data_IF_339982888209
#
_entry.id   IF_339982888209
#
_cell.length_a   1.000
_cell.length_b   1.000
_cell.length_c   1.000
_cell.angle_alpha   90.00
_cell.angle_beta   90.00
_cell.angle_gamma   90.00
#
_symmetry.space_group_name_H-M   'P 1'
#
loop_
_entity.id
_entity.type
_entity.pdbx_description
1 polymer ?
#
# COMPACT_ATOMS: atom_id res chain seq x y z
N UNK A 1 -10.87 76.61 0.45
CA UNK A 1 -11.75 74.91 1.45
C UNK A 1 -11.11 73.82 0.15
N UNK A 2 -10.34 72.92 0.58
CA UNK A 2 -9.97 71.55 0.05
C UNK A 2 -10.20 71.08 0.90
N UNK A 3 -11.36 69.87 0.32
CA UNK A 3 -11.79 68.57 1.22
C UNK A 3 -10.92 67.44 0.39
N UNK A 4 -10.82 66.98 1.86
CA UNK A 4 -9.58 65.52 1.50
C UNK A 4 -10.23 64.27 1.74
N UNK A 5 -10.76 63.57 0.85
CA UNK A 5 -11.79 62.76 0.99
C UNK A 5 -10.66 61.59 1.28
N UNK A 6 -10.89 61.04 2.64
CA UNK A 6 -10.17 59.48 3.14
C UNK A 6 -10.79 58.50 2.46
N UNK A 7 -9.95 57.71 1.72
CA UNK A 7 -10.32 56.30 1.31
C UNK A 7 -10.09 55.29 2.26
N UNK A 8 -10.96 54.99 2.83
CA UNK A 8 -10.83 53.59 4.15
C UNK A 8 -10.85 52.55 2.44
N UNK A 9 -9.10 52.01 2.87
CA UNK A 9 -9.06 50.51 2.08
C UNK A 9 -9.53 49.60 3.29
N UNK A 10 -10.65 48.61 3.30
CA UNK A 10 -10.58 47.33 3.52
C UNK A 10 -9.76 46.52 3.42
N UNK A 11 -8.99 46.12 4.27
CA UNK A 11 -8.21 44.23 3.74
C UNK A 11 -9.15 43.61 4.25
N UNK A 12 -9.62 43.30 3.36
CA UNK A 12 -10.23 41.47 3.64
C UNK A 12 -8.95 40.64 3.56
N UNK A 13 -8.56 40.28 5.10
CA UNK A 13 -7.94 38.83 5.14
C UNK A 13 -8.71 37.65 5.19
N UNK A 14 -8.68 37.01 3.86
CA UNK A 14 -9.26 35.93 3.78
C UNK A 14 -8.64 34.47 4.51
N UNK A 15 -8.71 34.37 5.72
CA UNK A 15 -8.07 33.35 6.26
C UNK A 15 -8.81 31.88 5.87
N UNK A 16 -7.32 31.34 4.97
CA UNK A 16 -7.78 29.93 4.71
C UNK A 16 -7.60 29.20 5.87
N UNK A 17 -8.52 28.58 5.78
CA UNK A 17 -8.24 27.11 6.80
C UNK A 17 -8.30 26.24 6.22
N UNK A 18 -6.96 25.89 6.60
CA UNK A 18 -6.23 24.78 6.07
C UNK A 18 -7.34 23.85 7.27
N UNK A 19 -8.34 22.66 6.84
CA UNK A 19 -8.72 21.70 6.91
C UNK A 19 -7.76 20.33 6.98
N UNK A 20 -7.27 20.49 8.37
CA UNK A 20 -6.61 18.82 8.57
C UNK A 20 -8.09 17.75 8.48
N UNK A 21 -7.79 17.46 7.23
CA UNK A 21 -8.65 16.28 7.04
C UNK A 21 -8.42 15.05 7.80
N UNK A 22 -8.77 14.75 9.25
CA UNK A 22 -8.23 13.74 9.90
C UNK A 22 -9.07 12.58 9.34
N UNK A 23 -8.08 11.51 8.94
CA UNK A 23 -8.44 10.32 8.31
C UNK A 23 -10.37 9.94 9.43
N UNK A 24 -11.16 9.87 8.41
CA UNK A 24 -12.67 9.25 9.33
C UNK A 24 -12.42 7.64 9.09
N UNK A 25 -12.21 7.05 10.25
CA UNK A 25 -12.61 5.62 10.09
C UNK A 25 -13.80 5.09 10.50
N UNK A 26 -14.40 4.32 9.43
CA UNK A 26 -15.82 4.08 9.56
C UNK A 26 -16.59 3.56 10.59
N UNK A 27 -17.64 3.90 11.26
CA UNK A 27 -17.90 2.62 12.41
C UNK A 27 -18.23 1.57 12.13
N UNK A 28 -18.20 0.90 11.02
CA UNK A 28 -18.41 -0.61 10.46
C UNK A 28 -17.01 -1.28 10.15
N UNK A 29 -15.97 0.02 10.72
CA UNK A 29 -14.22 -0.77 10.53
C UNK A 29 -13.69 -0.87 12.14
N UNK A 30 -13.24 -1.93 12.18
CA UNK A 30 -12.74 -2.51 13.51
C UNK A 30 -11.58 -2.64 13.42
N UNK A 31 -10.47 -2.01 14.56
CA UNK A 31 -9.42 -1.41 14.70
C UNK A 31 -8.41 -3.04 15.18
N UNK A 32 -7.64 -3.46 14.93
CA UNK A 32 -6.86 -4.87 15.46
C UNK A 32 -5.38 -4.72 15.37
N UNK A 33 -5.04 -5.09 16.52
CA UNK A 33 -3.72 -5.77 16.44
C UNK A 33 -3.18 -7.26 16.19
N UNK A 34 -2.91 -7.93 15.18
CA UNK A 34 -2.64 -9.36 15.19
C UNK A 34 -1.57 -9.80 15.52
N UNK A 35 -1.51 -10.25 16.63
CA UNK A 35 -0.28 -11.05 17.29
C UNK A 35 0.48 -11.90 15.89
N UNK A 36 1.33 -12.07 15.69
CA UNK A 36 2.30 -12.60 15.76
C UNK A 36 3.53 -13.37 15.91
N UNK A 37 4.65 -14.75 15.28
CA UNK A 37 5.69 -14.62 16.65
C UNK A 37 6.56 -14.02 16.54
N UNK A 38 6.66 -12.74 15.21
CA UNK A 38 7.74 -12.22 14.95
C UNK A 38 7.34 -10.82 15.14
N UNK A 39 6.29 -9.85 14.58
CA UNK A 39 5.38 -8.57 14.63
C UNK A 39 4.23 -8.61 14.79
N UNK A 40 4.11 -7.72 15.66
CA UNK A 40 2.50 -7.49 15.70
C UNK A 40 1.83 -6.39 13.84
N UNK A 41 0.79 -7.07 13.77
CA UNK A 41 0.06 -6.48 12.54
C UNK A 41 -1.11 -5.52 12.58
N UNK A 42 -0.70 -4.16 12.40
CA UNK A 42 -2.33 -3.52 12.53
C UNK A 42 -2.90 -3.88 11.47
N UNK A 43 -4.61 -3.89 11.59
CA UNK A 43 -5.55 -4.24 11.12
C UNK A 43 -6.51 -2.89 11.33
N UNK A 44 -7.40 -2.68 10.35
CA UNK A 44 -8.92 -2.39 10.40
C UNK A 44 -9.62 -2.87 8.95
N UNK A 45 -10.55 -3.91 10.07
CA UNK A 45 -11.35 -4.46 9.54
C UNK A 45 -12.55 -4.55 8.94
N UNK A 46 -13.76 -4.75 8.36
CA UNK A 46 -15.29 -4.87 7.71
C UNK A 46 -15.33 -6.43 7.62
N UNK A 47 -15.88 -6.90 7.92
CA UNK A 47 -16.27 -8.41 8.18
C UNK A 47 -17.71 -8.47 8.49
N UNK A 48 -18.69 -8.68 7.08
CA UNK A 48 -20.19 -8.61 7.21
C UNK A 48 -20.88 -10.30 7.11
N UNK A 49 -20.40 -10.95 6.47
CA UNK A 49 -19.65 -12.44 6.66
C UNK A 49 -18.83 -13.22 5.82
N UNK A 50 -18.41 -13.98 7.48
CA UNK A 50 -17.19 -14.23 7.23
C UNK A 50 -16.56 -15.67 6.39
N UNK A 51 -17.95 -16.27 5.64
CA UNK A 51 -18.13 -17.50 4.57
C UNK A 51 -17.65 -16.83 3.07
N UNK A 52 -18.26 -15.44 3.15
CA UNK A 52 -17.94 -14.98 1.68
C UNK A 52 -16.11 -14.27 1.39
N UNK A 53 -15.73 -14.38 0.20
CA UNK A 53 -14.30 -13.75 0.10
C UNK A 53 -14.11 -12.61 0.61
N UNK A 54 -12.82 -12.35 0.67
CA UNK A 54 -12.14 -11.28 1.43
C UNK A 54 -11.32 -10.57 0.35
N UNK A 55 -11.18 -9.19 0.49
CA UNK A 55 -10.42 -8.18 -0.23
C UNK A 55 -9.72 -7.34 1.02
N UNK A 56 -8.56 -7.27 0.68
CA UNK A 56 -7.34 -6.98 1.68
C UNK A 56 -6.62 -6.65 0.61
N UNK A 57 -6.19 -4.76 1.24
CA UNK A 57 -5.27 -3.50 1.38
C UNK A 57 -4.25 -3.68 1.59
N UNK A 58 -3.02 -4.00 1.26
CA UNK A 58 -1.67 -4.35 1.68
C UNK A 58 -1.37 -2.78 1.47
N UNK A 59 -0.72 -1.76 2.72
CA UNK A 59 0.00 -0.79 2.98
C UNK A 59 0.97 -1.40 2.01
N UNK A 60 1.42 0.26 1.57
CA UNK A 60 3.15 0.71 1.07
C UNK A 60 4.07 0.38 2.07
N UNK A 61 5.47 0.95 1.89
CA UNK A 61 6.86 1.09 2.67
C UNK A 61 6.55 2.52 3.74
N UNK A 62 5.81 3.11 3.78
CA UNK A 62 5.24 4.12 4.41
C UNK A 62 6.06 5.09 4.36
N UNK A 63 6.32 6.02 6.18
CA UNK A 63 7.43 7.18 6.12
C UNK A 63 8.72 6.62 6.22
N UNK A 64 9.16 5.40 5.75
CA UNK A 64 10.32 5.07 5.58
C UNK A 64 11.45 5.75 5.78
N UNK A 65 11.87 6.26 4.77
CA UNK A 65 12.69 8.00 4.76
C UNK A 65 12.19 9.05 4.25
N UNK A 66 12.90 10.24 5.28
CA UNK A 66 12.27 11.54 5.00
C UNK A 66 12.94 12.16 3.93
N UNK A 67 12.16 13.29 3.82
CA UNK A 67 12.98 14.13 2.73
C UNK A 67 14.44 14.21 1.68
N UNK A 68 14.93 13.98 3.37
CA UNK A 68 16.80 14.19 2.53
C UNK A 68 17.35 12.80 2.68
N UNK A 69 16.15 11.61 1.92
CA UNK A 69 16.65 10.68 2.24
C UNK A 69 17.03 9.64 3.26
N UNK A 70 17.20 10.04 4.42
CA UNK A 70 17.35 9.07 5.82
C UNK A 70 16.32 8.62 6.49
N UNK A 71 16.91 6.94 6.51
CA UNK A 71 15.95 6.31 7.52
C UNK A 71 15.22 7.33 8.69
N UNK A 72 13.36 6.55 8.82
CA UNK A 72 13.14 7.56 9.83
C UNK A 72 12.77 6.27 11.50
N UNK A 73 12.38 7.06 12.06
CA UNK A 73 12.78 6.11 13.19
C UNK A 73 11.40 5.59 13.52
N UNK A 74 10.05 5.33 12.39
CA UNK A 74 8.70 4.65 12.75
C UNK A 74 8.06 5.17 11.12
N UNK A 75 8.04 3.93 10.11
CA UNK A 75 7.63 3.66 8.86
C UNK A 75 5.66 3.91 8.63
N UNK A 76 5.55 4.26 10.25
CA UNK A 76 3.70 4.66 9.81
C UNK A 76 3.50 5.35 8.65
N UNK A 77 2.88 5.31 7.94
CA UNK A 77 1.89 6.21 6.41
C UNK A 77 1.46 7.43 7.10
N UNK A 78 2.25 8.40 6.65
CA UNK A 78 1.66 9.44 7.17
C UNK A 78 0.28 9.74 5.63
N UNK A 79 0.06 9.48 4.22
CA UNK A 79 -0.82 9.20 3.58
C UNK A 79 -2.02 8.41 3.97
N UNK A 80 -3.05 8.63 3.64
CA UNK A 80 -4.44 7.97 3.98
C UNK A 80 -4.79 6.90 2.69
N UNK A 81 -4.17 7.21 1.42
CA UNK A 81 -4.75 6.63 0.16
C UNK A 81 -5.15 5.16 0.47
N UNK A 82 -4.49 4.26 1.31
CA UNK A 82 -4.60 2.97 0.70
C UNK A 82 -5.52 2.66 1.71
N UNK A 83 -5.47 3.24 2.88
CA UNK A 83 -6.76 3.81 3.71
C UNK A 83 -8.24 4.04 3.40
N UNK A 84 -8.15 5.17 2.64
CA UNK A 84 -9.54 5.88 1.67
C UNK A 84 -9.82 4.18 0.54
N UNK A 85 -8.78 3.81 0.36
CA UNK A 85 -9.50 2.67 -0.75
C UNK A 85 -10.16 1.87 -0.18
N UNK A 86 -9.74 0.82 0.84
CA UNK A 86 -10.16 -0.07 1.88
C UNK A 86 -11.81 0.01 2.11
N UNK A 87 -11.81 1.86 2.82
CA UNK A 87 -12.66 2.28 3.75
C UNK A 87 -13.94 2.81 3.10
N UNK A 88 -13.78 2.91 1.16
CA UNK A 88 -14.76 3.02 0.19
C UNK A 88 -15.12 1.68 -0.07
N UNK A 89 -14.66 0.69 -0.08
CA UNK A 89 -14.81 -0.59 -0.61
C UNK A 89 -16.24 -1.40 0.05
N UNK A 90 -16.99 -1.30 -0.34
CA UNK A 90 -17.88 -1.64 -0.25
C UNK A 90 -18.86 -3.10 -0.44
N UNK A 91 -17.27 -4.19 -0.70
CA UNK A 91 -17.05 -5.05 -0.09
C UNK A 91 -17.72 -6.20 1.20
N UNK A 92 -18.38 -7.59 0.51
CA UNK A 92 -18.53 -7.80 2.00
C UNK A 92 -17.76 -7.88 3.17
N UNK A 93 -16.18 -8.29 2.87
CA UNK A 93 -15.46 -8.50 3.66
C UNK A 93 -14.23 -7.70 3.41
N UNK A 94 -13.61 -6.65 4.06
CA UNK A 94 -12.82 -5.57 3.77
C UNK A 94 -11.87 -5.45 4.57
N UNK A 95 -10.46 -5.48 4.58
CA UNK A 95 -9.25 -5.64 5.10
C UNK A 95 -8.20 -4.78 4.43
N UNK A 96 -7.89 -3.47 5.49
CA UNK A 96 -6.35 -2.49 5.22
C UNK A 96 -5.64 -3.57 6.32
N UNK A 97 -4.79 -3.54 5.78
CA UNK A 97 -3.48 -4.33 6.50
C UNK A 97 -2.17 -3.49 6.16
N UNK A 98 -1.64 -3.03 7.86
CA UNK A 98 -0.38 -2.47 7.48
C UNK A 98 0.59 -3.34 7.26
N UNK A 99 1.72 -2.91 7.25
CA UNK A 99 2.86 -3.41 7.19
C UNK A 99 3.38 -3.61 8.75
N UNK A 100 4.40 -4.77 8.98
CA UNK A 100 5.18 -5.14 9.94
C UNK A 100 5.21 -3.57 10.71
N UNK A 101 5.61 -3.18 11.81
CA UNK A 101 6.28 -1.92 12.58
C UNK A 101 5.87 -0.95 11.77
N UNK A 102 4.95 -0.65 11.35
CA UNK A 102 3.44 0.44 11.28
C UNK A 102 2.52 0.42 12.23
N UNK A 103 1.81 1.78 12.56
CA UNK A 103 1.41 2.18 13.67
C UNK A 103 1.55 1.54 14.97
N UNK A 104 1.95 -0.06 14.91
CA UNK A 104 3.01 -0.47 16.95
C UNK A 104 4.21 -1.25 15.85
N UNK A 105 4.80 -0.24 17.27
CA UNK A 105 6.24 -0.86 16.76
C UNK A 105 6.60 -1.87 18.07
N UNK A 106 6.49 -3.28 17.48
CA UNK A 106 6.83 -4.50 18.19
C UNK A 106 8.31 -4.62 18.52
N UNK A 107 8.71 -5.12 20.29
CA UNK A 107 10.26 -4.97 20.87
C UNK A 107 11.38 -5.51 18.90
N UNK A 108 10.80 -6.30 18.07
CA UNK A 108 11.46 -6.72 17.26
C UNK A 108 11.78 -5.51 16.23
N UNK A 109 10.96 -4.54 16.24
CA UNK A 109 10.86 -3.43 15.23
C UNK A 109 12.47 -2.81 15.27
N UNK A 110 13.37 -3.03 14.27
CA UNK A 110 14.68 -2.43 13.83
C UNK A 110 14.30 -1.45 12.34
N UNK A 111 14.96 -0.57 12.36
CA UNK A 111 15.09 0.28 11.11
C UNK A 111 15.49 -0.40 9.55
N UNK A 112 15.99 -1.60 10.21
CA UNK A 112 16.25 -2.41 8.92
C UNK A 112 14.71 -3.26 7.69
N UNK A 113 13.63 -3.13 9.13
CA UNK A 113 12.81 -3.89 8.56
C UNK A 113 11.56 -2.68 7.74
N UNK A 114 12.20 -1.68 7.81
CA UNK A 114 11.43 -0.83 6.66
C UNK A 114 12.65 -0.22 5.62
N UNK A 115 14.10 -0.94 5.80
CA UNK A 115 14.81 -0.27 4.93
C UNK A 115 15.17 -1.48 4.02
N UNK A 116 16.47 -2.02 3.94
CA UNK A 116 16.95 -3.34 3.64
C UNK A 116 16.13 -4.56 4.00
N UNK A 117 15.83 -4.76 4.85
CA UNK A 117 15.01 -6.41 5.09
C UNK A 117 13.54 -5.58 5.17
N UNK A 118 13.36 -5.05 4.81
CA UNK A 118 11.62 -4.68 4.45
C UNK A 118 10.76 -5.91 3.78
N UNK A 119 11.55 -6.78 2.90
CA UNK A 119 10.24 -7.82 2.59
C UNK A 119 11.54 -9.34 2.96
N UNK A 120 12.01 -8.90 4.28
CA UNK A 120 12.74 -10.28 4.94
C UNK A 120 11.89 -11.77 5.05
N UNK A 121 12.27 -12.70 5.08
CA UNK A 121 11.74 -13.82 5.37
C UNK A 121 10.49 -13.62 6.39
N UNK A 122 11.25 -13.50 7.26
CA UNK A 122 10.06 -13.17 9.33
C UNK A 122 9.33 -11.96 8.80
N UNK A 123 9.58 -10.94 8.23
CA UNK A 123 8.50 -9.96 7.42
C UNK A 123 7.25 -10.61 6.73
N UNK A 124 7.70 -11.30 5.57
CA UNK A 124 6.82 -11.90 4.95
C UNK A 124 6.00 -12.81 5.41
N UNK A 125 6.53 -13.72 6.36
CA UNK A 125 5.84 -15.10 7.19
C UNK A 125 4.55 -14.29 8.45
N UNK A 126 5.28 -13.29 9.19
CA UNK A 126 4.37 -12.45 9.88
C UNK A 126 2.70 -11.60 9.06
N UNK A 127 3.28 -11.51 7.97
CA UNK A 127 2.15 -10.61 7.27
C UNK A 127 1.22 -12.16 6.76
N UNK A 128 2.40 -12.61 6.27
CA UNK A 128 1.09 -13.89 5.98
C UNK A 128 0.40 -14.74 6.95
N UNK A 129 0.74 -14.49 8.57
CA UNK A 129 0.31 -15.19 9.52
C UNK A 129 -0.91 -14.52 9.93
N UNK A 130 -0.26 -13.37 10.07
CA UNK A 130 -1.68 -12.10 10.13
C UNK A 130 -2.55 -12.35 9.18
N UNK A 131 -2.30 -12.85 8.04
CA UNK A 131 -3.64 -12.64 6.97
C UNK A 131 -4.29 -13.94 7.01
N UNK A 132 -3.70 -14.85 7.26
CA UNK A 132 -4.45 -16.50 7.39
C UNK A 132 -5.59 -16.14 8.35
N UNK A 133 -4.49 -16.05 9.54
CA UNK A 133 -5.64 -15.56 10.83
C UNK A 133 -6.89 -14.92 10.93
N UNK A 134 -7.47 -13.84 9.85
CA UNK A 134 -8.56 -13.18 9.28
C UNK A 134 -9.21 -13.68 8.43
N UNK A 135 -8.22 -14.69 7.65
CA UNK A 135 -9.11 -15.06 5.97
C UNK A 135 -9.20 -16.25 6.26
N UNK A 136 -8.93 -17.15 6.98
CA UNK A 136 -8.70 -18.75 7.60
C UNK A 136 -9.35 -19.45 6.43
N UNK A 137 -8.24 -19.53 5.13
CA UNK A 137 -8.27 -20.25 4.04
C UNK A 137 -9.63 -19.49 3.09
N UNK A 138 -10.21 -18.55 3.01
CA UNK A 138 -11.18 -17.70 2.24
C UNK A 138 -10.92 -17.38 1.51
N UNK A 139 -11.20 -17.61 -0.11
CA UNK A 139 -10.60 -17.01 -1.23
C UNK A 139 -10.57 -14.98 -0.41
N UNK A 140 -9.16 -15.20 -1.16
CA UNK A 140 -8.86 -13.53 -1.12
C UNK A 140 -8.18 -12.87 -2.65
N UNK A 141 -8.80 -11.37 -2.46
CA UNK A 141 -8.19 -10.79 -3.36
C UNK A 141 -6.95 -9.74 -2.98
N UNK A 142 -5.84 -9.71 -2.93
CA UNK A 142 -5.19 -8.89 -2.67
C UNK A 142 -4.73 -7.67 -3.01
N UNK A 143 -4.93 -6.48 -2.63
CA UNK A 143 -4.35 -5.01 -3.09
C UNK A 143 -3.27 -4.39 -2.78
N UNK A 144 -2.14 -4.75 -3.36
CA UNK A 144 -0.95 -4.68 -2.55
C UNK A 144 -0.20 -2.65 -3.48
N UNK A 145 -0.10 -1.97 -2.66
CA UNK A 145 0.40 -0.52 -2.83
C UNK A 145 1.66 -0.42 -3.05
N UNK A 146 2.50 -0.08 -4.05
CA UNK A 146 3.74 0.19 -3.86
C UNK A 146 4.81 -0.84 -3.05
N UNK A 147 5.14 -0.60 -1.92
CA UNK A 147 6.14 -2.10 -1.39
C UNK A 147 4.63 -3.33 -1.29
N UNK A 148 4.06 -2.65 -0.98
CA UNK A 148 2.70 -3.67 -0.47
C UNK A 148 2.42 -4.89 -1.84
N UNK A 149 2.98 -4.19 -2.92
CA UNK A 149 2.55 -5.36 -4.23
C UNK A 149 3.70 -6.62 -4.11
N UNK A 150 4.90 -6.18 -3.48
CA UNK A 150 5.86 -7.05 -3.45
C UNK A 150 5.42 -8.66 -2.41
N UNK A 151 4.90 -7.66 -1.13
CA UNK A 151 4.17 -8.66 -0.41
C UNK A 151 3.07 -9.31 -0.64
N UNK A 152 2.21 -8.33 -1.43
CA UNK A 152 1.10 -9.41 -1.96
C UNK A 152 1.68 -10.80 -2.80
N UNK A 153 2.80 -10.17 -3.57
CA UNK A 153 3.50 -11.19 -4.36
C UNK A 153 3.80 -12.63 -3.64
N UNK A 154 4.90 -11.85 -2.88
CA UNK A 154 5.62 -13.19 -2.40
C UNK A 154 4.26 -13.82 -1.36
N UNK A 155 3.66 -13.06 -0.69
CA UNK A 155 2.71 -14.23 0.13
C UNK A 155 2.20 -15.12 -0.82
N UNK A 156 1.54 -14.80 -1.76
CA UNK A 156 0.94 -15.46 -2.67
C UNK A 156 1.79 -17.02 -3.61
N UNK A 157 3.19 -16.78 -3.37
CA UNK A 157 3.75 -17.63 -4.32
C UNK A 157 4.83 -18.51 -3.02
N UNK A 158 4.92 -18.15 -1.78
CA UNK A 158 5.87 -18.95 -0.81
C UNK A 158 4.36 -19.62 0.22
N UNK A 159 3.20 -19.06 0.38
CA UNK A 159 2.02 -19.22 1.71
C UNK A 159 0.90 -19.93 0.66
N UNK A 160 0.78 -20.76 0.03
CA UNK A 160 0.15 -21.49 -0.66
C UNK A 160 -1.25 -22.11 0.09
N UNK A 161 -1.13 -22.22 1.32
CA UNK A 161 -2.32 -22.26 2.35
C UNK A 161 -3.03 -20.84 2.10
N UNK A 162 -2.84 -19.78 1.89
CA UNK A 162 -3.49 -19.00 1.84
C UNK A 162 -3.78 -18.77 0.16
N UNK A 163 -5.63 -19.03 0.68
CA UNK A 163 -6.28 -18.72 -0.93
C UNK A 163 -6.43 -17.80 -1.63
N UNK A 164 -5.28 -17.06 -1.89
CA UNK A 164 -5.44 -16.24 -3.31
C UNK A 164 -5.68 -16.21 -4.82
N UNK A 165 -6.86 -15.64 -5.28
CA UNK A 165 -7.53 -15.68 -6.09
C UNK A 165 -6.56 -15.00 -7.20
N UNK A 166 -6.87 -14.00 -6.96
CA UNK A 166 -6.35 -12.79 -7.28
C UNK A 166 -5.30 -11.77 -6.68
N UNK A 167 -4.59 -10.98 -7.76
CA UNK A 167 -3.61 -9.74 -7.18
C UNK A 167 -3.83 -8.40 -8.12
N UNK A 168 -4.08 -7.50 -7.42
CA UNK A 168 -4.18 -6.16 -7.89
C UNK A 168 -3.08 -5.14 -7.32
N UNK A 169 -1.97 -4.48 -8.00
CA UNK A 169 -1.29 -3.98 -7.66
C UNK A 169 -1.53 -2.35 -8.53
N UNK A 170 -0.92 -1.42 -7.34
CA UNK A 170 -1.89 0.05 -7.54
C UNK A 170 0.43 0.93 -7.36
N UNK A 171 0.82 1.24 -8.41
CA UNK A 171 2.02 1.50 -8.41
C UNK A 171 3.11 0.71 -7.94
N UNK A 172 2.85 -0.36 -8.03
CA UNK A 172 3.57 -1.92 -7.12
C UNK A 172 5.01 -1.75 -7.73
N UNK A 173 5.88 -1.81 -6.68
CA UNK A 173 7.61 -2.48 -6.72
C UNK A 173 7.21 -3.92 -6.72
N UNK A 174 7.75 -3.97 -8.11
CA UNK A 174 7.28 -5.98 -8.25
C UNK A 174 8.60 -6.64 -8.80
N UNK A 175 9.98 -5.10 -8.59
CA UNK A 175 10.99 -5.48 -9.02
C UNK A 175 11.81 -4.98 -8.51
N UNK A 176 12.61 -5.34 -7.40
CA UNK A 176 13.04 -3.89 -6.00
C UNK A 176 14.82 -3.94 -6.53
N UNK A 177 15.14 -5.46 -7.14
CA UNK A 177 16.62 -4.86 -7.96
C UNK A 177 16.40 -4.13 -8.94
N UNK A 178 15.58 -3.72 -9.68
CA UNK A 178 15.72 -2.86 -10.91
C UNK A 178 15.36 -1.48 -10.47
N UNK A 179 14.22 -1.80 -9.73
CA UNK A 179 13.84 -0.53 -8.40
C UNK A 179 15.19 0.61 -7.43
N UNK A 180 16.05 -0.42 -7.29
CA UNK A 180 17.17 0.08 -6.41
C UNK A 180 18.08 0.76 -7.41
N UNK A 181 18.44 -0.24 -8.43
CA UNK A 181 19.57 -0.18 -9.47
C UNK A 181 19.19 1.05 -10.41
N UNK A 182 17.65 1.76 -10.62
CA UNK A 182 17.44 2.38 -11.27
C UNK A 182 17.46 4.02 -10.27
N UNK A 183 17.38 3.74 -9.49
CA UNK A 183 17.07 5.16 -8.47
C UNK A 183 18.72 5.17 -8.22
N UNK A 184 19.66 4.39 -8.23
CA UNK A 184 20.95 4.54 -7.16
C UNK A 184 21.53 4.16 -5.93
N UNK A 185 20.44 3.91 -5.32
CA UNK A 185 19.93 3.48 -4.03
C UNK A 185 20.61 1.85 -3.23
N UNK A 186 21.14 1.76 -2.45
CA UNK A 186 21.78 0.29 -1.95
C UNK A 186 20.51 -0.64 -2.33
N UNK A 187 20.71 -2.27 -3.04
CA UNK A 187 20.35 -2.80 -2.73
C UNK A 187 19.35 -3.37 -1.80
N UNK A 188 18.64 -4.15 -1.58
CA UNK A 188 17.75 -4.70 -0.28
C UNK A 188 17.99 -6.13 -0.27
N UNK A 189 19.30 -6.30 0.27
CA UNK A 189 20.10 -7.06 0.63
C UNK A 189 19.50 -8.27 1.51
N UNK A 190 18.60 -7.74 2.26
CA UNK A 190 18.30 -8.61 3.35
C UNK A 190 16.40 -8.96 3.79
N UNK A 191 16.09 -8.94 1.95
CA UNK A 191 14.76 -8.62 1.21
C UNK A 191 14.93 -10.03 0.27
N UNK A 192 13.55 -10.90 0.43
CA UNK A 192 13.16 -11.89 -0.44
C UNK A 192 12.76 -10.96 -2.07
N UNK A 193 13.20 -11.85 -2.65
CA UNK A 193 12.84 -10.95 -4.31
C UNK A 193 12.12 -11.82 -5.10
N UNK A 194 10.76 -10.81 -5.85
CA UNK A 194 9.92 -11.95 -6.22
C UNK A 194 10.45 -12.41 -7.92
N UNK A 195 11.42 -11.57 -8.13
CA UNK A 195 12.05 -12.39 -9.05
C UNK A 195 12.33 -13.94 -9.50
N UNK A 196 13.11 -14.29 -7.83
CA UNK A 196 13.06 -15.43 -7.35
C UNK A 196 12.08 -16.55 -8.17
N UNK A 197 10.54 -15.98 -7.95
CA UNK A 197 9.42 -17.13 -8.24
C UNK A 197 8.33 -16.10 -9.45
N UNK A 198 8.77 -15.71 -10.14
CA UNK A 198 8.49 -14.77 -11.19
C UNK A 198 7.72 -15.96 -12.45
N UNK A 199 8.14 -17.32 -12.93
CA UNK A 199 7.28 -17.87 -13.30
C UNK A 199 5.60 -18.49 -12.27
N UNK A 200 6.11 -18.84 -11.23
CA UNK A 200 4.86 -19.04 -10.58
C UNK A 200 3.68 -17.74 -10.10
N UNK A 201 3.96 -16.84 -9.81
CA UNK A 201 3.65 -15.15 -9.82
C UNK A 201 2.34 -15.11 -11.49
N UNK A 202 3.13 -15.41 -12.40
CA UNK A 202 2.45 -15.69 -13.46
C UNK A 202 1.47 -16.35 -13.22
N UNK A 203 1.45 -17.41 -12.64
CA UNK A 203 0.29 -18.02 -13.27
C UNK A 203 -1.26 -17.57 -12.19
N UNK A 204 -0.73 -16.71 -11.15
CA UNK A 204 -1.96 -16.01 -10.51
C UNK A 204 -2.65 -14.62 -11.63
N UNK A 205 -4.26 -14.94 -11.36
CA UNK A 205 -4.50 -13.97 -12.37
C UNK A 205 -4.49 -12.64 -11.41
N UNK A 206 -3.77 -11.23 -12.14
CA UNK A 206 -3.53 -10.24 -11.98
C UNK A 206 -3.95 -9.47 -12.52
N UNK A 207 -3.71 -8.18 -11.57
CA UNK A 207 -4.01 -6.79 -12.68
C UNK A 207 -2.64 -5.59 -12.16
N UNK A 208 -2.64 -5.13 -13.01
CA UNK A 208 -1.40 -3.77 -12.30
C UNK A 208 -1.51 -2.36 -13.06
N UNK A 209 -1.97 -1.83 -11.80
CA UNK A 209 -1.80 -0.18 -12.43
C UNK A 209 -0.64 0.20 -12.04
N UNK A 210 -0.17 1.25 -13.13
CA UNK A 210 1.02 1.78 -13.41
C UNK A 210 0.34 3.44 -13.82
N UNK A 211 0.94 4.14 -12.35
CA UNK A 211 1.05 6.04 -13.07
C UNK A 211 1.83 6.23 -14.20
N UNK A 212 1.29 6.93 -15.39
CA UNK A 212 1.86 7.51 -16.30
C UNK A 212 2.96 8.54 -15.74
N UNK A 213 2.99 9.65 -14.57
CA UNK A 213 3.84 10.07 -13.52
C UNK A 213 3.77 9.47 -13.07
N UNK A 214 4.21 8.34 -12.21
CA UNK A 214 5.12 7.79 -11.15
C UNK A 214 6.09 7.69 -11.77
N UNK A 215 7.24 8.50 -10.80
CA UNK A 215 8.68 8.56 -10.49
C UNK A 215 9.19 8.15 -9.54
N UNK A 216 8.64 7.41 -8.91
CA UNK A 216 9.16 6.73 -7.39
C UNK A 216 9.26 5.17 -7.93
N UNK A 217 8.12 4.46 -9.00
CA UNK A 217 7.98 3.35 -9.13
C UNK A 217 7.25 2.72 -11.57
N UNK A 218 8.51 3.96 -11.62
CA UNK A 218 8.05 4.06 -13.48
C UNK A 218 7.46 2.96 -13.80
N UNK A 219 6.77 3.37 -14.70
CA UNK A 219 5.77 2.12 -15.46
C UNK A 219 6.90 1.17 -16.42
N UNK A 220 8.13 1.65 -17.24
CA UNK A 220 8.68 0.97 -17.24
C UNK A 220 9.23 -0.52 -16.34
N UNK A 221 9.38 -0.02 -15.19
CA UNK A 221 9.70 -1.18 -13.97
C UNK A 221 8.93 -2.39 -14.15
N UNK A 222 7.80 -2.41 -14.02
CA UNK A 222 6.36 -3.55 -13.84
C UNK A 222 6.11 -3.79 -15.27
N UNK A 223 6.35 -3.18 -16.69
CA UNK A 223 6.57 -3.45 -17.89
C UNK A 223 7.80 -4.04 -18.09
N UNK A 224 8.83 -4.38 -17.77
CA UNK A 224 9.77 -5.39 -17.89
C UNK A 224 9.76 -6.69 -17.10
N UNK A 225 9.38 -6.39 -16.04
CA UNK A 225 8.62 -7.37 -15.19
C UNK A 225 7.42 -8.43 -15.28
N UNK A 226 6.70 -7.70 -15.47
CA UNK A 226 5.09 -8.63 -15.78
C UNK A 226 5.06 -9.14 -17.06
N UNK A 227 4.46 -10.46 -17.32
CA UNK A 227 5.04 -11.45 -18.57
C UNK A 227 3.76 -11.23 -19.53
N UNK A 228 2.63 -11.84 -19.07
CA UNK A 228 1.47 -10.70 -19.58
C UNK A 228 1.43 -8.91 -19.37
N UNK A 229 1.46 -8.60 -20.93
CA UNK A 229 1.62 -6.73 -20.64
C UNK A 229 -0.31 -6.50 -20.69
N UNK A 230 -0.79 -7.65 -21.20
CA UNK A 230 -2.75 -7.53 -20.91
C UNK A 230 -3.18 -7.03 -19.70
N UNK A 231 -2.49 -7.55 -18.80
CA UNK A 231 -2.83 -7.21 -17.15
C UNK A 231 -2.45 -5.66 -16.73
N UNK A 232 -1.31 -4.98 -17.30
CA UNK A 232 -1.00 -3.84 -16.89
C UNK A 232 -1.96 -2.78 -17.73
N UNK A 233 -2.29 -1.62 -16.68
CA UNK A 233 -2.80 -0.36 -17.05
C UNK A 233 -2.79 0.87 -16.44
N UNK A 234 -2.23 1.38 -17.74
CA UNK A 234 -1.42 2.95 -17.16
C UNK A 234 -2.64 3.73 -16.71
N UNK A 235 -2.35 4.54 -15.90
CA UNK A 235 -3.16 5.73 -14.94
C UNK A 235 -3.12 7.30 -15.53
N UNK A 236 -3.35 7.68 -16.74
CA UNK A 236 -2.92 8.64 -17.50
C UNK A 236 -3.20 9.90 -15.65
N UNK A 237 -1.95 10.37 -15.95
CA UNK A 237 -1.85 11.70 -14.95
C UNK A 237 -1.53 11.12 -13.72
N UNK A 238 -1.51 10.18 -13.57
CA UNK A 238 -1.50 9.59 -11.74
C UNK A 238 0.11 9.35 -11.49
N UNK A 239 0.11 9.87 -10.61
CA UNK A 239 1.63 10.19 -9.52
C UNK A 239 1.93 8.86 -8.63
N UNK A 240 2.71 8.31 -7.59
CA UNK A 240 3.23 7.60 -7.10
C UNK A 240 1.89 7.60 -5.87
N UNK A 241 0.98 8.96 -5.60
CA UNK A 241 0.94 9.42 -4.31
C UNK A 241 -0.42 10.08 -4.74
N UNK A 242 -0.85 10.27 -5.78
CA UNK A 242 -1.82 10.86 -6.66
C UNK A 242 -2.88 10.48 -7.86
N UNK A 243 -4.03 10.94 -8.14
CA UNK A 243 -4.64 10.40 -9.35
C UNK A 243 -5.16 8.96 -9.77
N UNK A 244 -5.48 8.34 -8.23
CA UNK A 244 -5.74 6.89 -8.65
C UNK A 244 -6.98 7.10 -8.28
N UNK A 245 -7.86 8.15 -8.13
CA UNK A 245 -9.31 7.90 -7.85
C UNK A 245 -9.85 7.19 -9.00
N UNK A 246 -9.51 7.83 -10.17
CA UNK A 246 -10.24 6.62 -11.55
C UNK A 246 -10.40 5.90 -11.23
N UNK A 247 -9.49 4.38 -10.50
CA UNK A 247 -9.71 3.04 -10.65
C UNK A 247 -10.34 2.47 -9.32
N UNK A 248 -10.41 3.24 -8.43
CA UNK A 248 -10.79 3.00 -7.06
C UNK A 248 -12.21 1.92 -7.93
N UNK A 249 -13.30 2.61 -8.68
CA UNK A 249 -14.53 1.93 -8.89
C UNK A 249 -14.35 0.28 -9.55
N UNK A 250 -13.27 0.49 -10.43
CA UNK A 250 -12.81 -0.78 -11.10
C UNK A 250 -12.25 -1.84 -9.60
N UNK A 251 -11.12 -1.59 -9.14
CA UNK A 251 -10.95 -2.16 -7.78
C UNK A 251 -11.58 -2.81 -7.30
N UNK A 252 -12.69 -1.69 -6.76
CA UNK A 252 -14.23 -2.53 -5.55
C UNK A 252 -14.76 -3.43 -6.46
N UNK A 253 -15.17 -3.31 -8.00
CA UNK A 253 -16.05 -4.18 -8.34
C UNK A 253 -15.17 -5.64 -8.57
N UNK A 254 -13.73 -5.72 -8.55
CA UNK A 254 -12.58 -6.78 -8.64
C UNK A 254 -13.13 -7.84 -7.73
N UNK A 255 -13.66 -9.17 -8.19
CA UNK A 255 -13.74 -10.27 -7.05
C UNK A 255 -13.12 -11.73 -7.37
#
# INVERSE_FOLDING_TARGET
MKFCAKTNLLLIISLFFAACTTLQIPDNFVYQEVETPDFDIVVWQKVNNPLLPYKVYIEGDGYSFNADGQPTSNPTPRGTLVRNMAFGDNSANVVYMARACQFVLHKKCAQKYWTTARFAPEIIEAEANALEQIVQNRPVVLVGFSGGAQVAGLIAVTHPEINVQKIITIAGNLNHPAWTQYHRVPPLADSMDLNDYADKFATIPQIHYVGEKDEIIPPFLNQNFVADKQTLREVKGATHNSGWEKIIPEIHNEH
#
